data_IF_357314555032
#
_entry.id   IF_357314555032
#
_cell.length_a   1.000
_cell.length_b   1.000
_cell.length_c   1.000
_cell.angle_alpha   90.00
_cell.angle_beta   90.00
_cell.angle_gamma   90.00
#
_symmetry.space_group_name_H-M   'P 1'
#
loop_
_entity.id
_entity.type
_entity.pdbx_description
1 polymer ?
#
# COMPACT_ATOMS: atom_id res chain seq x y z
N UNK A 1 3.24 -41.42 1.31
CA UNK A 1 2.73 -40.94 0.46
C UNK A 1 1.60 -40.09 0.76
N UNK A 2 1.22 -38.89 0.77
CA UNK A 2 0.12 -37.99 0.99
C UNK A 2 -0.13 -36.51 -0.16
N UNK A 3 -0.84 -36.77 -0.87
CA UNK A 3 -1.13 -35.81 -1.94
C UNK A 3 -1.85 -34.45 -1.13
N UNK A 4 -1.03 -33.22 -0.74
CA UNK A 4 -1.76 -32.34 -0.89
C UNK A 4 -2.34 -31.66 -1.90
N UNK A 5 -3.65 -31.14 -1.78
CA UNK A 5 -4.22 -31.16 -2.79
C UNK A 5 -3.69 -29.27 -3.21
N UNK A 6 -3.79 -28.87 -4.24
CA UNK A 6 -3.24 -27.32 -4.89
C UNK A 6 -4.76 -26.98 -4.64
N UNK A 7 -4.20 -25.72 -3.61
CA UNK A 7 -4.93 -24.02 -3.77
C UNK A 7 -5.29 -23.46 -4.35
N UNK A 8 -5.61 -23.75 -5.50
CA UNK A 8 -5.40 -22.60 -6.88
C UNK A 8 -5.60 -21.08 -5.94
N UNK A 9 -4.49 -20.24 -6.14
CA UNK A 9 -5.02 -18.60 -5.78
C UNK A 9 -6.14 -17.87 -6.32
N UNK A 10 -6.87 -17.06 -5.42
CA UNK A 10 -8.02 -16.65 -5.78
C UNK A 10 -7.83 -15.91 -7.10
N UNK A 11 -8.42 -16.23 -8.34
CA UNK A 11 -8.68 -15.77 -9.84
C UNK A 11 -9.11 -14.26 -9.77
N UNK A 12 -8.09 -13.34 -9.63
CA UNK A 12 -7.66 -12.47 -10.19
C UNK A 12 -9.10 -11.97 -10.88
N UNK A 13 -10.44 -11.29 -10.57
CA UNK A 13 -11.43 -10.64 -11.18
C UNK A 13 -10.66 -9.74 -12.61
N UNK A 14 -10.46 -9.46 -13.84
CA UNK A 14 -10.18 -9.00 -14.35
C UNK A 14 -10.73 -7.19 -14.50
N UNK A 15 -10.16 -6.46 -14.10
CA UNK A 15 -10.74 -5.17 -13.91
C UNK A 15 -10.08 -4.07 -15.27
N UNK A 16 -9.74 -4.82 -16.12
CA UNK A 16 -8.96 -4.00 -17.24
C UNK A 16 -10.22 -3.32 -17.96
N UNK A 17 -11.45 -3.69 -18.26
CA UNK A 17 -12.72 -3.59 -18.67
C UNK A 17 -13.71 -3.23 -17.97
N UNK A 18 -13.11 -2.52 -16.26
CA UNK A 18 -14.19 -1.38 -15.67
C UNK A 18 -14.97 -0.35 -16.93
N UNK A 19 -15.80 0.09 -16.99
CA UNK A 19 -16.58 1.14 -18.04
C UNK A 19 -16.06 2.41 -16.51
N UNK A 20 -15.72 3.47 -17.50
CA UNK A 20 -15.64 4.93 -16.70
C UNK A 20 -16.62 5.02 -15.49
N UNK A 21 -16.21 5.80 -14.58
CA UNK A 21 -17.02 5.94 -13.52
C UNK A 21 -18.44 6.53 -14.31
N UNK A 22 -18.68 7.45 -15.56
CA UNK A 22 -19.60 7.74 -15.77
C UNK A 22 -20.63 6.78 -16.45
N UNK A 23 -19.89 5.63 -16.49
CA UNK A 23 -20.46 3.96 -17.71
C UNK A 23 -21.07 3.15 -16.26
N UNK A 24 -20.39 3.35 -15.57
CA UNK A 24 -20.51 2.47 -14.11
C UNK A 24 -22.34 2.32 -14.01
N UNK A 25 -23.02 0.87 -13.85
CA UNK A 25 -24.49 0.29 -13.69
C UNK A 25 -24.65 1.32 -12.72
N UNK A 26 -23.65 1.91 -11.84
CA UNK A 26 -23.62 2.63 -10.58
C UNK A 26 -23.66 3.58 -10.10
N UNK A 27 -23.72 4.61 -11.60
CA UNK A 27 -23.49 5.48 -11.75
C UNK A 27 -24.37 6.41 -11.14
N UNK A 28 -25.28 7.44 -10.57
CA UNK A 28 -26.68 8.08 -10.21
C UNK A 28 -26.75 8.83 -11.52
N UNK A 29 -25.83 9.13 -12.34
CA UNK A 29 -26.42 10.09 -13.30
C UNK A 29 -25.88 9.00 -15.14
N UNK A 30 -26.04 8.26 -14.79
CA UNK A 30 -25.89 6.80 -16.12
C UNK A 30 -27.13 7.01 -16.61
N UNK A 31 -27.81 7.46 -17.60
CA UNK A 31 -28.95 7.15 -18.34
C UNK A 31 -29.45 6.21 -18.45
N UNK A 32 -29.21 4.77 -18.02
CA UNK A 32 -29.49 3.74 -18.19
C UNK A 32 -31.02 3.48 -17.47
N UNK A 33 -31.90 3.46 -17.52
CA UNK A 33 -33.45 3.31 -17.36
C UNK A 33 -33.39 2.91 -15.52
N UNK A 34 -32.80 3.47 -14.56
CA UNK A 34 -33.02 2.27 -13.02
C UNK A 34 -34.33 2.92 -12.43
N UNK A 35 -34.90 1.98 -11.33
CA UNK A 35 -36.13 1.90 -10.98
C UNK A 35 -36.21 3.77 -10.44
N UNK A 36 -35.16 4.53 -9.80
CA UNK A 36 -35.28 5.49 -9.09
C UNK A 36 -35.34 6.74 -10.42
N UNK A 37 -34.78 6.50 -11.41
CA UNK A 37 -34.64 7.85 -12.69
C UNK A 37 -36.53 7.59 -13.08
N UNK A 38 -36.94 6.37 -13.45
CA UNK A 38 -38.04 5.93 -13.81
C UNK A 38 -39.35 6.96 -12.93
N UNK A 39 -38.90 6.54 -11.60
CA UNK A 39 -39.72 7.07 -10.72
C UNK A 39 -39.61 8.64 -10.66
N UNK A 40 -38.65 9.30 -10.83
CA UNK A 40 -37.73 10.30 -10.93
C UNK A 40 -38.46 11.56 -11.67
N UNK A 41 -38.73 10.94 -13.11
CA UNK A 41 -39.37 11.01 -14.28
C UNK A 41 -40.90 11.42 -14.17
N UNK A 42 -41.28 10.60 -13.44
CA UNK A 42 -42.77 10.64 -13.21
C UNK A 42 -42.99 11.99 -11.98
N UNK A 43 -42.03 12.07 -10.93
CA UNK A 43 -42.38 12.92 -10.38
C UNK A 43 -42.25 14.63 -10.68
N UNK A 44 -41.32 14.16 -11.84
CA UNK A 44 -40.85 15.73 -12.48
C UNK A 44 -42.25 16.39 -13.24
N UNK A 45 -42.83 15.23 -13.85
CA UNK A 45 -44.06 16.01 -14.53
C UNK A 45 -45.65 16.06 -13.67
N UNK A 46 -45.71 16.57 -12.85
CA UNK A 46 -47.18 15.88 -12.74
C UNK A 46 -48.39 16.77 -13.16
N UNK A 47 -49.09 16.43 -13.16
CA UNK A 47 -50.63 17.36 -13.70
C UNK A 47 -50.72 18.60 -13.62
N UNK A 48 -51.61 19.37 -13.65
CA UNK A 48 -52.10 21.16 -13.36
C UNK A 48 -52.51 20.93 -12.01
N UNK A 49 -53.06 19.92 -11.43
CA UNK A 49 -53.93 19.74 -10.16
C UNK A 49 -52.91 19.43 -8.92
N UNK A 50 -51.61 19.22 -9.36
CA UNK A 50 -50.89 18.50 -8.80
C UNK A 50 -50.56 17.13 -8.19
N UNK A 51 -51.52 16.36 -9.14
CA UNK A 51 -51.67 14.70 -8.86
C UNK A 51 -50.69 14.39 -10.09
N UNK A 52 -50.24 12.83 -9.83
CA UNK A 52 -49.56 12.13 -10.86
C UNK A 52 -50.25 10.96 -10.97
N UNK A 53 -50.79 10.52 -12.54
CA UNK A 53 -51.21 9.39 -13.22
C UNK A 53 -50.55 8.61 -12.95
N UNK A 54 -50.24 7.53 -13.32
CA UNK A 54 -49.86 5.99 -13.80
C UNK A 54 -50.59 4.89 -14.43
N UNK A 55 -50.62 5.04 -15.23
CA UNK A 55 -51.10 4.45 -16.18
C UNK A 55 -50.72 2.86 -16.44
N UNK A 56 -51.64 1.36 -16.70
CA UNK A 56 -51.07 0.51 -16.62
C UNK A 56 -50.03 0.08 -17.49
N UNK A 57 -49.40 0.83 -18.59
CA UNK A 57 -48.40 0.78 -19.00
C UNK A 57 -47.13 1.11 -18.67
N UNK A 58 -47.41 2.23 -17.71
CA UNK A 58 -46.12 2.13 -16.65
C UNK A 58 -45.97 1.48 -15.65
N UNK A 59 -46.97 0.76 -15.28
CA UNK A 59 -47.03 0.01 -13.94
C UNK A 59 -46.48 -1.41 -14.52
N UNK A 60 -46.38 -1.88 -15.83
CA UNK A 60 -45.54 -2.98 -16.58
C UNK A 60 -44.43 -3.12 -17.17
N UNK A 61 -44.15 -1.30 -16.58
CA UNK A 61 -42.61 -1.00 -16.60
C UNK A 61 -42.04 -0.99 -15.73
N UNK A 62 -42.28 -0.15 -14.46
CA UNK A 62 -42.07 -0.17 -13.31
C UNK A 62 -41.86 -1.23 -12.18
N UNK A 63 -43.05 -2.48 -12.79
CA UNK A 63 -42.58 -3.34 -11.83
C UNK A 63 -41.66 -4.64 -11.58
N UNK A 64 -41.41 -4.82 -13.09
CA UNK A 64 -39.72 -5.33 -13.58
C UNK A 64 -38.59 -4.75 -12.74
N UNK A 65 -38.43 -2.96 -12.57
CA UNK A 65 -37.97 -2.71 -12.61
C UNK A 65 -37.48 -2.49 -10.85
N UNK A 66 -38.55 -2.34 -9.74
CA UNK A 66 -38.88 -2.58 -8.83
C UNK A 66 -38.07 -4.01 -8.39
N UNK A 67 -38.40 -4.79 -8.67
CA UNK A 67 -37.70 -6.40 -8.29
C UNK A 67 -36.75 -6.39 -8.37
N UNK A 68 -36.23 -5.49 -9.69
CA UNK A 68 -34.53 -5.70 -10.13
C UNK A 68 -33.86 -5.25 -8.44
N UNK A 69 -34.43 -3.82 -8.49
CA UNK A 69 -33.94 -2.69 -7.39
C UNK A 69 -33.71 -3.30 -6.22
N UNK A 70 -34.94 -3.86 -6.01
CA UNK A 70 -34.95 -4.70 -4.24
C UNK A 70 -33.96 -6.00 -4.39
N UNK A 71 -33.67 -7.00 -5.60
CA UNK A 71 -32.83 -7.83 -5.35
C UNK A 71 -31.05 -6.71 -5.35
N UNK A 72 -30.94 -6.21 -6.44
CA UNK A 72 -29.56 -5.60 -5.79
C UNK A 72 -29.52 -4.68 -4.45
N UNK A 73 -30.61 -4.37 -4.04
CA UNK A 73 -30.38 -3.66 -2.77
C UNK A 73 -29.74 -4.66 -1.63
N UNK A 74 -30.50 -6.00 -1.76
CA UNK A 74 -30.32 -6.90 -1.01
C UNK A 74 -29.22 -7.61 -1.51
N UNK A 75 -28.40 -7.57 -2.12
CA UNK A 75 -26.98 -8.62 -2.66
C UNK A 75 -25.72 -7.57 -2.44
N UNK A 76 -26.50 -5.73 -2.39
CA UNK A 76 -25.58 -4.93 -2.07
C UNK A 76 -25.54 -4.66 -0.27
N UNK A 77 -26.34 -4.61 0.68
CA UNK A 77 -26.57 -5.08 1.27
C UNK A 77 -25.64 -6.31 2.14
N UNK A 78 -25.92 -7.90 1.43
CA UNK A 78 -25.20 -8.83 1.78
C UNK A 78 -23.49 -8.20 1.78
N UNK A 79 -23.12 -7.80 0.59
CA UNK A 79 -22.20 -7.69 0.07
C UNK A 79 -21.15 -6.67 1.52
N UNK A 80 -22.01 -5.99 1.80
CA UNK A 80 -21.63 -4.62 2.71
C UNK A 80 -21.39 -5.49 4.15
N UNK A 81 -22.04 -6.09 4.55
CA UNK A 81 -22.09 -7.31 5.85
C UNK A 81 -21.12 -8.36 6.04
N UNK A 82 -20.58 -8.61 4.64
CA UNK A 82 -19.02 -9.15 4.33
C UNK A 82 -17.94 -8.51 4.38
N UNK A 83 -18.14 -7.25 3.83
CA UNK A 83 -17.12 -6.91 4.19
C UNK A 83 -17.24 -6.09 5.51
N UNK A 84 -17.79 -6.01 6.65
CA UNK A 84 -17.68 -5.10 7.83
C UNK A 84 -17.58 -6.71 8.56
N UNK A 85 -17.88 -7.57 8.34
CA UNK A 85 -17.64 -8.70 9.03
C UNK A 85 -15.87 -9.62 9.04
N UNK A 86 -15.66 -8.68 7.64
CA UNK A 86 -13.54 -8.83 7.25
C UNK A 86 -12.84 -7.76 8.40
N UNK A 87 -13.52 -6.69 8.21
CA UNK A 87 -13.13 -5.76 8.59
C UNK A 87 -12.75 -5.70 10.43
N UNK A 88 -13.80 -6.46 10.47
CA UNK A 88 -13.84 -6.86 12.04
C UNK A 88 -12.70 -7.91 12.55
N UNK A 89 -12.77 -8.61 11.78
CA UNK A 89 -11.55 -9.77 11.95
C UNK A 89 -10.08 -9.20 11.39
N UNK A 90 -9.86 -8.37 10.83
CA UNK A 90 -8.80 -7.53 10.67
C UNK A 90 -8.58 -6.75 11.99
N UNK A 91 -9.80 -5.88 12.64
CA UNK A 91 -9.33 -5.60 13.84
C UNK A 91 -8.70 -6.40 14.64
N UNK A 92 -9.81 -7.53 15.29
CA UNK A 92 -9.01 -8.48 16.54
C UNK A 92 -7.97 -9.08 15.83
N UNK A 93 -7.67 -9.35 14.99
CA UNK A 93 -6.49 -9.80 14.67
C UNK A 93 -5.23 -8.69 14.92
N UNK A 94 -5.20 -7.55 15.02
CA UNK A 94 -4.54 -6.75 15.04
C UNK A 94 -4.34 -6.30 16.45
N UNK A 95 -5.43 -6.14 17.16
CA UNK A 95 -5.74 -5.99 18.38
C UNK A 95 -4.86 -7.47 19.24
N UNK A 96 -4.66 -8.49 18.91
CA UNK A 96 -4.50 -9.92 19.61
C UNK A 96 -2.82 -9.38 19.28
N UNK A 97 -1.80 -9.44 18.12
CA UNK A 97 -0.43 -8.87 17.86
C UNK A 97 0.00 -7.85 19.16
N UNK A 98 -1.01 -6.96 19.28
CA UNK A 98 -0.42 -5.78 20.42
C UNK A 98 0.03 -6.20 21.77
N UNK A 99 -1.54 -7.97 21.94
CA UNK A 99 -1.30 -8.19 23.11
C UNK A 99 -0.38 -9.46 23.85
N UNK A 100 0.58 -10.31 23.09
CA UNK A 100 0.81 -10.68 23.79
C UNK A 100 1.88 -10.68 24.92
N UNK A 101 1.64 -10.54 26.16
CA UNK A 101 1.69 -11.01 27.58
C UNK A 101 2.79 -12.01 27.32
N UNK A 102 4.35 -12.12 27.58
CA UNK A 102 4.97 -13.25 28.19
C UNK A 102 4.64 -14.41 28.60
N UNK A 103 4.24 -15.49 27.74
CA UNK A 103 3.65 -16.67 28.49
C UNK A 103 5.37 -17.33 28.59
N UNK A 104 5.98 -17.21 30.02
CA UNK A 104 6.84 -17.95 30.33
C UNK A 104 6.37 -19.55 30.42
N UNK A 105 6.84 -20.16 29.49
CA UNK A 105 7.15 -21.80 29.15
C UNK A 105 8.43 -22.55 30.05
N UNK A 106 7.79 -22.78 30.65
CA UNK A 106 9.29 -23.82 31.02
C UNK A 106 10.37 -24.47 30.39
N UNK A 107 11.59 -24.12 30.19
CA UNK A 107 12.75 -24.41 29.21
C UNK A 107 12.76 -26.18 29.53
N UNK A 108 12.52 -26.76 28.37
CA UNK A 108 13.21 -28.55 28.80
C UNK A 108 14.54 -29.02 29.37
N UNK A 109 15.28 -27.87 29.38
CA UNK A 109 16.60 -28.55 30.09
C UNK A 109 16.68 -28.56 30.99
N UNK A 110 16.10 -30.02 31.51
CA UNK A 110 16.47 -30.08 33.41
C UNK A 110 16.61 -31.62 33.46
N UNK A 111 17.56 -32.13 32.61
CA UNK A 111 18.19 -33.43 32.93
C UNK A 111 19.39 -33.29 32.32
N UNK A 112 20.67 -33.71 33.00
CA UNK A 112 21.30 -34.71 34.00
C UNK A 112 22.59 -34.29 34.39
N UNK A 113 22.54 -34.47 36.41
CA UNK A 113 23.29 -34.21 36.62
C UNK A 113 24.06 -35.56 36.63
N UNK A 114 25.80 -35.85 36.28
CA UNK A 114 26.79 -36.52 37.03
C UNK A 114 27.76 -36.22 35.87
N UNK A 115 28.85 -36.14 37.32
CA UNK A 115 30.27 -35.97 37.32
C UNK A 115 31.41 -36.11 35.87
N UNK A 116 32.17 -34.92 35.38
CA UNK A 116 33.56 -35.41 35.70
C UNK A 116 34.23 -34.27 34.67
N UNK A 117 35.53 -33.72 34.70
CA UNK A 117 35.99 -32.58 35.56
C UNK A 117 36.64 -31.92 34.04
N UNK A 118 37.19 -30.28 35.26
CA UNK A 118 37.20 -29.04 34.45
C UNK A 118 38.47 -29.16 33.09
N UNK A 119 37.70 -28.43 31.84
CA UNK A 119 39.00 -28.11 31.09
C UNK A 119 38.23 -26.87 30.32
N UNK A 120 39.49 -25.46 31.01
CA UNK A 120 39.02 -24.42 30.88
C UNK A 120 38.66 -23.86 29.65
N UNK A 121 38.13 -24.62 28.65
CA UNK A 121 37.82 -24.04 27.63
C UNK A 121 37.16 -22.71 27.69
N UNK A 122 37.88 -21.54 27.29
CA UNK A 122 37.14 -20.19 27.24
C UNK A 122 36.31 -20.18 25.85
N UNK A 123 35.48 -21.06 25.90
CA UNK A 123 34.55 -20.78 24.91
C UNK A 123 33.73 -19.48 24.89
N UNK A 124 34.49 -18.30 24.03
CA UNK A 124 33.51 -17.09 24.49
C UNK A 124 32.21 -17.51 24.24
N UNK A 125 31.33 -17.26 25.32
CA UNK A 125 30.34 -17.29 24.96
C UNK A 125 29.37 -15.80 24.32
N UNK A 126 29.48 -16.25 23.24
CA UNK A 126 28.89 -15.14 21.96
C UNK A 126 27.52 -15.27 22.00
N UNK A 127 26.67 -14.42 23.02
CA UNK A 127 25.24 -14.44 23.00
C UNK A 127 24.62 -14.63 21.22
N UNK A 128 24.13 -15.68 21.16
CA UNK A 128 23.12 -15.75 20.00
C UNK A 128 22.80 -14.14 19.48
N UNK A 129 23.16 -14.09 18.50
CA UNK A 129 22.63 -12.50 17.45
C UNK A 129 21.03 -12.25 17.42
N UNK A 130 21.41 -11.18 18.28
CA UNK A 130 19.48 -10.44 18.57
C UNK A 130 18.73 -10.76 17.48
N UNK A 131 17.66 -11.50 17.70
CA UNK A 131 16.61 -11.41 16.35
C UNK A 131 16.33 -9.84 15.67
N UNK A 132 16.85 -8.98 15.95
CA UNK A 132 16.69 -7.40 15.13
C UNK A 132 17.89 -8.00 14.32
N UNK A 133 18.76 -8.19 14.62
CA UNK A 133 20.37 -8.56 13.74
C UNK A 133 19.44 -9.28 13.05
N UNK A 134 19.24 -10.53 13.14
CA UNK A 134 18.75 -11.40 12.33
C UNK A 134 17.54 -11.39 11.19
N UNK A 135 16.74 -10.08 11.77
CA UNK A 135 15.52 -9.94 10.83
C UNK A 135 16.05 -8.70 9.96
N UNK A 136 17.05 -7.96 10.05
CA UNK A 136 18.18 -7.12 8.91
C UNK A 136 18.48 -7.54 7.70
N UNK A 137 18.62 -9.08 7.46
CA UNK A 137 19.20 -9.94 6.75
C UNK A 137 17.45 -10.80 6.31
N UNK A 138 16.68 -10.91 6.84
CA UNK A 138 15.65 -11.17 5.65
C UNK A 138 14.80 -10.40 4.34
N UNK A 139 14.44 -11.03 3.79
CA UNK A 139 14.12 -10.36 2.61
C UNK A 139 13.01 -9.47 2.63
N UNK A 140 13.35 -8.18 2.16
CA UNK A 140 12.28 -6.82 2.37
C UNK A 140 11.38 -6.42 0.75
N UNK A 141 10.90 -5.70 0.76
CA UNK A 141 10.30 -4.53 -0.39
C UNK A 141 10.21 -3.11 -0.11
N UNK A 142 10.08 -2.68 -1.26
CA UNK A 142 9.52 -1.29 -1.26
C UNK A 142 8.86 -0.93 -2.48
N UNK A 143 7.97 0.28 -1.95
CA UNK A 143 6.45 0.85 -3.06
C UNK A 143 7.34 2.06 -3.85
N UNK A 144 7.32 2.27 -4.96
CA UNK A 144 7.31 3.13 -5.34
C UNK A 144 6.81 3.46 -6.59
N UNK A 145 6.04 5.13 -5.31
CA UNK A 145 4.80 5.53 -6.02
C UNK A 145 5.37 6.10 -7.56
N UNK A 146 3.95 6.63 -7.87
CA UNK A 146 4.06 7.39 -9.23
C UNK A 146 3.44 8.76 -8.77
N UNK A 147 4.83 9.85 -9.35
CA UNK A 147 4.83 10.81 -8.40
C UNK A 147 3.72 11.67 -9.94
N UNK A 148 3.39 11.26 -11.03
CA UNK A 148 2.38 11.98 -11.74
C UNK A 148 1.64 11.00 -12.32
N UNK A 149 0.08 11.73 -12.54
CA UNK A 149 -1.21 10.96 -12.42
C UNK A 149 -1.22 10.08 -13.92
N UNK A 150 -0.52 10.84 -14.99
CA UNK A 150 -0.89 10.43 -16.33
C UNK A 150 0.81 9.11 -16.97
N UNK A 151 1.56 9.49 -15.30
CA UNK A 151 2.48 8.96 -15.86
C UNK A 151 2.39 7.53 -16.19
N UNK A 152 3.33 6.55 -17.49
CA UNK A 152 3.05 5.17 -17.32
C UNK A 152 4.47 4.63 -17.21
N UNK A 153 5.37 4.87 -16.20
CA UNK A 153 6.48 4.35 -16.01
C UNK A 153 6.78 2.51 -16.76
N UNK A 154 7.68 2.28 -17.37
CA UNK A 154 7.46 0.91 -17.80
C UNK A 154 6.84 0.15 -18.93
N UNK A 155 6.07 1.49 -19.64
CA UNK A 155 4.94 0.92 -20.45
C UNK A 155 5.41 -0.30 -21.30
N UNK A 156 4.64 -1.12 -21.51
CA UNK A 156 5.03 -2.50 -22.23
C UNK A 156 6.20 -3.09 -21.89
N UNK A 157 6.57 -2.69 -20.75
CA UNK A 157 7.95 -3.88 -20.38
C UNK A 157 7.04 -4.72 -19.51
N UNK A 158 7.57 -5.48 -19.21
CA UNK A 158 7.33 -7.14 -18.51
C UNK A 158 8.09 -7.08 -17.37
N UNK A 159 7.68 -7.56 -16.32
CA UNK A 159 8.39 -7.75 -14.69
C UNK A 159 9.75 -8.15 -15.06
N UNK A 160 10.23 -9.11 -15.52
CA UNK A 160 11.83 -9.45 -15.55
C UNK A 160 12.75 -8.46 -16.51
N UNK A 161 12.19 -8.23 -17.37
CA UNK A 161 12.86 -6.97 -18.03
C UNK A 161 13.28 -5.92 -17.41
N UNK A 162 11.93 -5.30 -16.68
CA UNK A 162 11.92 -3.81 -15.71
C UNK A 162 13.10 -3.90 -14.62
N UNK A 163 13.23 -5.63 -14.00
CA UNK A 163 13.98 -6.15 -12.78
C UNK A 163 15.38 -5.97 -13.33
N UNK A 164 15.83 -6.65 -14.73
CA UNK A 164 16.91 -6.23 -15.46
C UNK A 164 17.38 -4.85 -15.71
N UNK A 165 16.45 -4.13 -16.34
CA UNK A 165 16.97 -2.79 -16.09
C UNK A 165 17.14 -2.28 -15.43
N UNK A 166 16.84 -2.02 -14.22
CA UNK A 166 16.68 -1.94 -12.58
C UNK A 166 17.99 -2.24 -12.50
N UNK A 167 18.61 -3.37 -12.32
CA UNK A 167 19.89 -3.65 -11.86
C UNK A 167 20.97 -3.91 -12.53
N UNK A 168 20.64 -3.60 -13.87
CA UNK A 168 21.56 -2.69 -14.60
C UNK A 168 22.06 -1.25 -14.67
N UNK A 169 21.16 -0.17 -14.61
CA UNK A 169 21.29 0.94 -13.24
C UNK A 169 22.09 0.78 -12.50
N UNK A 170 21.75 0.09 -11.06
CA UNK A 170 21.99 -0.24 -9.90
C UNK A 170 23.91 -0.56 -10.13
N UNK A 171 23.90 -1.37 -10.98
CA UNK A 171 25.42 -1.23 -11.46
C UNK A 171 25.92 -0.28 -12.01
N UNK A 172 25.46 0.64 -12.90
CA UNK A 172 25.85 1.84 -13.06
C UNK A 172 26.47 2.33 -12.70
N UNK A 173 25.57 2.75 -11.70
CA UNK A 173 25.68 3.95 -10.41
C UNK A 173 26.66 2.95 -9.25
N UNK A 174 27.32 2.15 -9.25
CA UNK A 174 27.94 1.51 -8.92
C UNK A 174 27.37 1.43 -6.92
N UNK A 175 26.15 0.57 -7.26
CA UNK A 175 25.33 1.17 -5.90
C UNK A 175 25.64 -0.31 -4.63
N UNK A 176 26.16 -0.08 -4.01
CA UNK A 176 26.98 -0.79 -2.12
C UNK A 176 26.16 -0.09 -1.14
N UNK A 177 25.76 -1.16 -0.01
CA UNK A 177 25.47 -0.98 1.16
C UNK A 177 26.64 -1.07 1.77
N UNK A 178 26.55 -0.36 3.55
CA UNK A 178 27.53 0.20 3.41
C UNK A 178 28.47 -1.24 4.29
N UNK A 179 28.02 -2.48 4.24
CA UNK A 179 29.28 -3.27 3.60
C UNK A 179 29.81 -3.49 2.77
N UNK A 180 29.73 -2.94 2.24
CA UNK A 180 30.60 -3.04 0.42
C UNK A 180 29.51 -3.89 -0.46
N UNK A 181 28.55 -4.84 -0.06
CA UNK A 181 27.58 -5.83 -0.73
C UNK A 181 27.19 -5.05 -2.26
N UNK A 182 27.15 -5.70 -3.00
CA UNK A 182 26.28 -5.00 -4.20
C UNK A 182 24.77 -5.04 -4.00
N UNK A 183 24.01 -3.69 -4.52
CA UNK A 183 22.27 -3.80 -4.28
C UNK A 183 21.79 -4.56 -5.30
N UNK A 184 21.35 -5.37 -5.11
CA UNK A 184 19.89 -6.00 -6.27
C UNK A 184 18.84 -6.26 -5.98
N UNK A 185 18.21 -6.28 -7.00
CA UNK A 185 16.48 -6.39 -7.02
C UNK A 185 16.25 -7.60 -7.68
N UNK A 186 15.55 -8.72 -6.82
CA UNK A 186 15.38 -9.71 -6.94
C UNK A 186 14.00 -9.87 -8.26
N UNK A 187 13.12 -8.89 -7.83
CA UNK A 187 11.39 -8.72 -8.84
C UNK A 187 11.19 -7.23 -8.57
N UNK A 188 10.22 -7.51 -9.61
CA UNK A 188 9.13 -6.20 -9.46
C UNK A 188 7.97 -6.74 -9.65
N UNK A 189 6.84 -6.24 -9.55
CA UNK A 189 5.37 -5.91 -8.77
C UNK A 189 4.54 -5.55 -9.60
N UNK A 190 3.99 -4.58 -10.37
CA UNK A 190 3.20 -3.71 -10.65
C UNK A 190 1.58 -3.77 -9.93
N UNK A 191 1.56 -2.92 -8.99
CA UNK A 191 0.08 -2.87 -8.39
C UNK A 191 -1.07 -2.04 -9.20
N UNK A 192 -1.97 -2.18 -8.76
CA UNK A 192 -3.24 -2.36 -9.16
C UNK A 192 -3.31 -0.66 -9.37
N UNK A 193 -2.76 0.10 -8.57
CA UNK A 193 -2.59 1.43 -8.50
C UNK A 193 -1.74 2.13 -9.37
N UNK A 194 -0.53 1.17 -10.18
CA UNK A 194 -0.11 1.71 -11.08
C UNK A 194 1.45 1.75 -10.40
N UNK A 195 1.82 1.68 -9.25
CA UNK A 195 2.73 1.44 -8.49
C UNK A 195 3.82 0.09 -8.32
N UNK A 196 4.93 0.38 -8.26
CA UNK A 196 5.97 -0.75 -8.25
C UNK A 196 6.68 -1.29 -7.01
N UNK A 197 6.32 -2.20 -6.63
CA UNK A 197 6.97 -2.90 -5.54
C UNK A 197 7.85 -3.98 -6.07
N UNK A 198 9.13 -3.11 -5.65
CA UNK A 198 10.67 -3.92 -5.82
C UNK A 198 11.06 -4.96 -4.52
N UNK A 199 11.33 -6.41 -5.20
CA UNK A 199 11.53 -6.96 -3.94
C UNK A 199 13.29 -7.56 -3.64
N UNK A 200 13.54 -7.05 -2.39
CA UNK A 200 15.04 -7.50 -2.31
C UNK A 200 15.25 -8.46 -1.52
N UNK A 201 16.69 -9.13 -1.66
CA UNK A 201 17.36 -10.32 -0.71
C UNK A 201 17.22 -9.99 1.44
N UNK A 202 17.33 -8.53 1.17
CA UNK A 202 17.59 -7.77 2.67
C UNK A 202 17.18 -6.85 2.68
N UNK A 203 17.02 -6.44 4.06
CA UNK A 203 16.28 -5.06 4.27
C UNK A 203 17.34 -4.30 4.32
N UNK A 204 18.73 -4.12 3.85
CA UNK A 204 19.38 -3.05 3.90
C UNK A 204 19.49 -2.48 2.52
N UNK A 205 19.52 -4.04 1.68
CA UNK A 205 19.01 -3.52 -0.10
C UNK A 205 17.71 -2.13 -0.25
N UNK A 206 16.49 -2.63 0.55
CA UNK A 206 15.57 -1.94 0.63
C UNK A 206 15.98 -0.54 1.16
N UNK A 207 16.78 -0.61 2.29
CA UNK A 207 16.42 0.88 2.67
C UNK A 207 17.22 1.46 2.01
N UNK A 208 18.61 0.88 1.56
CA UNK A 208 19.23 2.00 0.67
C UNK A 208 18.76 2.09 -0.56
N UNK A 209 18.14 1.74 -1.51
CA UNK A 209 16.90 1.58 -2.66
C UNK A 209 15.95 3.18 -2.57
N UNK A 210 15.37 2.71 -1.36
CA UNK A 210 14.05 3.70 -1.16
C UNK A 210 15.03 5.12 -0.53
N UNK A 211 16.65 5.10 0.30
CA UNK A 211 16.73 6.25 0.29
C UNK A 211 17.61 7.03 -0.93
N UNK A 212 17.83 6.18 -1.77
CA UNK A 212 18.68 7.06 -2.79
C UNK A 212 17.61 6.85 -4.27
N UNK A 213 16.12 6.68 -3.88
CA UNK A 213 15.18 6.54 -5.13
C UNK A 213 15.17 7.38 -5.90
N UNK A 214 15.78 8.90 -5.44
CA UNK A 214 15.81 10.05 -6.57
C UNK A 214 16.82 9.92 -7.48
N UNK A 215 17.82 9.06 -7.32
CA UNK A 215 19.34 9.03 -8.09
C UNK A 215 18.73 8.07 -9.16
N UNK A 216 18.31 6.74 -8.95
CA UNK A 216 18.39 5.97 -9.89
C UNK A 216 17.17 5.80 -10.53
N UNK A 217 15.88 6.34 -9.99
CA UNK A 217 14.44 5.63 -10.65
C UNK A 217 14.00 6.69 -11.87
N UNK A 218 14.70 7.70 -11.85
CA UNK A 218 14.60 8.50 -13.59
C UNK A 218 15.70 8.27 -14.11
N UNK A 219 16.70 7.05 -13.82
CA UNK A 219 17.88 6.80 -15.03
C UNK A 219 16.93 5.14 -15.13
N UNK A 220 15.74 4.63 -14.59
CA UNK A 220 15.76 3.54 -15.19
C UNK A 220 14.62 3.56 -16.14
N UNK A 221 13.69 5.03 -16.02
CA UNK A 221 12.54 5.83 -16.41
C UNK A 221 12.82 6.78 -16.17
N UNK A 222 12.55 7.99 -17.52
CA UNK A 222 12.47 9.49 -17.57
C UNK A 222 10.89 9.93 -16.67
N UNK A 223 9.73 9.11 -17.13
CA UNK A 223 8.86 9.30 -16.27
C UNK A 223 8.34 8.59 -14.67
N UNK A 224 9.77 8.11 -14.73
CA UNK A 224 9.35 7.84 -13.02
C UNK A 224 10.30 8.64 -11.88
N UNK A 225 9.68 9.70 -12.21
CA UNK A 225 10.45 10.58 -10.99
C UNK A 225 10.38 10.28 -9.50
N UNK A 226 11.22 10.31 -8.81
CA UNK A 226 11.09 10.38 -7.17
C UNK A 226 11.47 11.16 -6.68
N UNK A 227 10.55 12.17 -5.82
CA UNK A 227 11.64 13.19 -5.43
C UNK A 227 12.39 12.54 -3.86
N UNK A 228 13.46 12.87 -3.02
CA UNK A 228 14.26 12.59 -1.95
C UNK A 228 13.31 12.24 -0.87
N UNK A 229 13.66 11.55 0.36
CA UNK A 229 12.58 11.05 1.53
C UNK A 229 12.78 12.71 2.51
N UNK A 230 11.32 13.20 1.92
CA UNK A 230 10.84 14.33 3.26
C UNK A 230 10.02 13.53 4.53
N UNK A 231 10.55 14.42 5.59
CA UNK A 231 9.84 13.49 6.36
C UNK A 231 9.07 15.21 7.29
N UNK A 232 7.26 14.92 8.01
CA UNK A 232 7.22 16.09 8.36
C UNK A 232 8.23 16.09 10.07
N UNK A 233 8.56 17.16 10.11
CA UNK A 233 9.00 17.77 11.44
C UNK A 233 8.55 18.88 12.07
N UNK A 234 8.19 18.56 13.61
CA UNK A 234 7.63 19.50 14.44
C UNK A 234 8.71 20.78 15.05
N UNK A 235 8.35 21.61 14.68
CA UNK A 235 8.81 22.75 15.46
C UNK A 235 8.62 22.98 16.62
N UNK A 236 9.32 23.70 17.70
CA UNK A 236 9.31 23.80 18.69
C UNK A 236 8.89 25.55 18.49
N UNK A 237 9.87 26.14 18.03
CA UNK A 237 9.16 27.62 17.67
C UNK A 237 8.68 27.73 16.29
N UNK A 238 7.90 28.60 16.51
CA UNK A 238 7.60 29.47 14.75
C UNK A 238 7.26 30.67 14.84
N UNK A 239 8.07 31.38 14.31
CA UNK A 239 7.56 33.33 14.12
C UNK A 239 6.34 33.58 13.81
N UNK A 240 5.55 34.43 14.49
CA UNK A 240 4.27 34.96 14.30
C UNK A 240 4.18 35.16 13.17
N UNK A 241 5.18 35.88 12.33
CA UNK A 241 4.85 36.29 10.81
C UNK A 241 6.24 35.49 10.39
N UNK A 242 5.75 34.06 9.66
CA UNK A 242 6.53 33.47 8.93
C UNK A 242 6.30 33.38 7.28
N UNK A 243 7.26 34.05 6.50
CA UNK A 243 6.68 33.98 5.22
C UNK A 243 8.11 32.70 4.36
N UNK A 244 7.97 31.58 3.90
CA UNK A 244 8.66 30.32 3.51
C UNK A 244 9.26 30.79 2.45
N UNK A 245 9.04 31.87 1.60
CA UNK A 245 10.07 32.10 -0.19
C UNK A 245 10.58 33.18 0.89
N UNK A 246 10.72 33.69 2.00
CA UNK A 246 12.10 34.85 2.38
C UNK A 246 13.28 33.81 3.04
N UNK A 247 14.19 34.06 2.71
CA UNK A 247 15.53 33.32 2.52
C UNK A 247 15.60 33.79 4.39
N UNK A 248 15.90 35.23 4.95
CA UNK A 248 15.89 35.79 6.00
C UNK A 248 15.19 34.71 7.27
N UNK A 249 13.83 34.81 7.12
CA UNK A 249 12.68 34.28 8.01
C UNK A 249 12.97 32.95 8.26
N UNK A 250 13.42 32.22 6.87
CA UNK A 250 13.70 30.74 7.22
C UNK A 250 14.99 30.73 7.86
N UNK A 251 16.06 31.38 8.13
CA UNK A 251 17.29 30.83 8.46
C UNK A 251 17.09 31.32 10.31
N UNK A 252 16.24 32.12 10.49
CA UNK A 252 15.45 32.87 12.01
C UNK A 252 14.92 31.44 12.33
N UNK A 253 14.01 30.75 12.25
CA UNK A 253 13.20 29.29 11.97
C UNK A 253 14.06 28.17 12.05
N UNK A 254 15.04 28.36 11.51
CA UNK A 254 16.05 27.06 11.41
C UNK A 254 16.95 27.40 12.85
N UNK A 255 17.31 28.39 13.29
CA UNK A 255 18.32 28.73 14.03
C UNK A 255 17.50 28.47 15.61
N UNK A 256 15.94 28.96 15.61
CA UNK A 256 15.12 28.41 17.06
C UNK A 256 14.97 27.65 17.15
N UNK A 257 15.23 26.56 15.82
CA UNK A 257 14.46 25.13 16.02
C UNK A 257 16.05 24.35 16.27
N UNK A 258 16.95 24.88 16.02
CA UNK A 258 18.31 23.53 15.68
C UNK A 258 18.16 23.20 14.78
N UNK A 259 17.86 23.03 13.36
CA UNK A 259 17.49 22.99 12.02
C UNK A 259 18.90 23.55 11.44
N UNK A 260 19.28 22.63 10.52
CA UNK A 260 19.97 23.42 9.33
C UNK A 260 19.39 23.77 8.13
N UNK A 261 20.04 24.96 7.85
CA UNK A 261 18.92 25.70 6.70
C UNK A 261 19.17 24.50 5.40
N UNK A 262 20.09 23.44 5.23
CA UNK A 262 19.48 22.94 3.63
C UNK A 262 19.00 21.75 4.11
N UNK A 263 18.47 21.37 5.28
CA UNK A 263 17.44 20.58 5.43
C UNK A 263 16.10 20.88 5.68
N UNK A 264 15.95 21.99 5.02
CA UNK A 264 14.52 22.26 4.67
C UNK A 264 14.44 22.72 3.35
N UNK A 265 13.86 22.06 2.81
CA UNK A 265 13.16 22.31 1.23
C UNK A 265 12.10 23.05 1.24
N UNK A 266 12.37 24.02 0.75
CA UNK A 266 10.98 24.98 0.46
C UNK A 266 9.79 24.21 -0.32
N UNK A 267 8.71 24.21 -0.07
CA UNK A 267 7.51 23.73 -0.98
C UNK A 267 7.78 24.50 -2.47
#
# INVERSE_FOLDING_TARGET
MRNQPYVNPPIQLDFSHNPPLAQSRHNPQNPDNGFLSAIAEIFAHPNPDGSIFINAEKVKTLSPLLVIEKITSVQTLSAVEKITKRLDSMEKSINSVVRLEPKNSPSWASATKKNTPVVPQSVTFCPPPSNRVLNEFKPAFLIICKTIPDSRPFFQMSPPEITKKVNDVLKDIEATTADGSTIKVKGVARLPSGDFKFFTQTRFAADWLLKHKHEWTHLCDPTLITPPLTFPVILHLVPISFTPSNKSTLAELCRENNIHPDHIHGA
#
